data_IF_340952572445
#
_entry.id   IF_340952572445
#
_cell.length_a   1.000
_cell.length_b   1.000
_cell.length_c   1.000
_cell.angle_alpha   90.00
_cell.angle_beta   90.00
_cell.angle_gamma   90.00
#
_symmetry.space_group_name_H-M   'P 1'
#
loop_
_entity.id
_entity.type
_entity.pdbx_description
1 polymer ?
#
# COMPACT_ATOMS: atom_id res chain seq x y z
N UNK A 1 7.06 -11.02 -23.38
CA UNK A 1 6.70 -9.37 -22.95
C UNK A 1 5.32 -8.90 -22.55
N UNK A 2 5.20 -9.40 -21.68
CA UNK A 2 3.61 -9.08 -21.29
C UNK A 2 3.55 -7.50 -20.47
N UNK A 3 3.05 -6.43 -20.90
CA UNK A 3 3.05 -5.21 -20.73
C UNK A 3 2.43 -5.09 -19.49
N UNK A 4 3.10 -5.09 -18.55
CA UNK A 4 1.87 -4.47 -17.01
C UNK A 4 1.78 -3.05 -17.24
N UNK A 5 -0.11 -3.12 -17.53
CA UNK A 5 -0.71 -1.98 -17.45
C UNK A 5 -0.80 -1.77 -16.10
N UNK A 6 -0.26 -0.51 -15.42
CA UNK A 6 -0.93 -0.59 -14.74
C UNK A 6 -2.31 -0.15 -14.52
N UNK A 7 -2.86 -0.30 -13.36
CA UNK A 7 -4.29 -0.76 -13.39
C UNK A 7 -5.18 0.12 -13.36
N UNK A 8 -6.16 -0.08 -14.92
CA UNK A 8 -6.80 1.51 -14.80
C UNK A 8 -8.14 2.00 -13.27
N UNK A 9 -8.61 1.36 -12.74
CA UNK A 9 -8.84 1.10 -11.39
C UNK A 9 -8.09 1.80 -10.27
N UNK A 10 -6.82 1.25 -10.10
CA UNK A 10 -6.12 2.59 -9.44
C UNK A 10 -6.24 3.90 -9.47
N UNK A 11 -5.84 3.67 -10.68
CA UNK A 11 -5.77 5.57 -11.56
C UNK A 11 -7.09 6.04 -11.49
N UNK A 12 -8.32 5.57 -11.94
CA UNK A 12 -9.27 5.95 -11.59
C UNK A 12 -9.94 6.39 -10.37
N UNK A 13 -9.70 5.83 -8.82
CA UNK A 13 -10.14 5.92 -7.69
C UNK A 13 -8.67 6.47 -6.99
N UNK A 14 -7.73 6.60 -7.62
CA UNK A 14 -6.42 7.42 -6.63
C UNK A 14 -6.96 9.29 -7.21
N UNK A 15 -7.35 9.18 -8.71
CA UNK A 15 -7.94 10.44 -9.44
C UNK A 15 -9.09 11.01 -8.51
N UNK A 16 -9.93 10.06 -8.13
CA UNK A 16 -11.57 10.40 -7.77
C UNK A 16 -10.84 11.18 -6.45
N UNK A 17 -10.09 10.68 -5.59
CA UNK A 17 -10.18 10.58 -4.27
C UNK A 17 -9.27 12.20 -4.20
N UNK A 18 -8.08 12.41 -5.29
CA UNK A 18 -7.45 13.15 -5.31
C UNK A 18 -8.17 14.79 -5.56
N UNK A 19 -9.03 14.46 -6.27
CA UNK A 19 -9.83 15.30 -6.97
C UNK A 19 -11.24 15.89 -6.34
N UNK A 20 -11.38 15.04 -5.03
CA UNK A 20 -12.17 15.26 -4.67
C UNK A 20 -11.79 15.98 -3.16
N UNK A 21 -11.14 15.06 -1.99
CA UNK A 21 -10.27 15.13 -1.15
C UNK A 21 -9.45 16.30 -0.75
N UNK A 22 -8.29 15.98 -1.93
CA UNK A 22 -6.94 16.33 -1.35
C UNK A 22 -7.13 17.55 -1.80
N UNK A 23 -7.29 17.78 -3.09
CA UNK A 23 -7.84 19.26 -3.15
C UNK A 23 -9.00 20.01 -3.02
N UNK A 24 -9.68 19.72 -1.74
CA UNK A 24 -11.00 20.11 -1.32
C UNK A 24 -10.80 21.38 -1.04
N UNK A 25 -10.12 22.21 -1.16
CA UNK A 25 -9.78 23.73 -0.52
C UNK A 25 -9.77 24.45 -2.43
N UNK A 26 -9.57 23.72 -3.61
CA UNK A 26 -10.13 24.07 -4.33
C UNK A 26 -11.31 23.68 -5.01
N UNK A 27 -11.94 23.11 -4.63
CA UNK A 27 -13.30 22.00 -5.09
C UNK A 27 -14.49 22.71 -4.18
N UNK A 28 -14.11 22.57 -3.31
CA UNK A 28 -15.60 23.14 -2.01
C UNK A 28 -15.74 24.29 -2.91
N UNK A 29 -14.86 25.48 -3.01
CA UNK A 29 -15.43 26.52 -3.12
C UNK A 29 -15.51 26.76 -4.82
N UNK A 30 -15.12 25.90 -5.75
CA UNK A 30 -15.44 26.06 -6.88
C UNK A 30 -16.84 25.80 -6.95
N UNK A 31 -17.48 24.75 -6.10
CA UNK A 31 -19.04 24.12 -6.56
C UNK A 31 -19.64 25.31 -5.94
N UNK A 32 -19.20 26.13 -4.59
CA UNK A 32 -20.15 26.73 -4.58
C UNK A 32 -20.21 28.41 -5.27
N UNK A 33 -18.91 28.97 -5.75
CA UNK A 33 -18.75 29.73 -6.64
C UNK A 33 -19.86 29.15 -8.43
N UNK A 34 -19.74 28.08 -8.60
CA UNK A 34 -20.56 27.57 -9.79
C UNK A 34 -22.20 28.02 -9.17
N UNK A 35 -22.61 27.22 -7.47
CA UNK A 35 -24.30 27.25 -7.61
C UNK A 35 -24.77 28.91 -7.75
N UNK A 36 -23.08 30.05 -7.04
CA UNK A 36 -23.25 31.35 -7.07
C UNK A 36 -23.75 32.16 -8.63
N UNK A 37 -23.11 31.22 -9.47
CA UNK A 37 -22.90 31.52 -11.12
C UNK A 37 -24.40 30.75 -11.89
N UNK A 38 -25.01 30.53 -11.11
CA UNK A 38 -26.64 30.47 -11.71
C UNK A 38 -27.29 31.89 -11.64
N UNK A 39 -26.73 32.55 -10.98
CA UNK A 39 -26.86 33.90 -10.90
C UNK A 39 -26.35 35.41 -11.44
N UNK A 40 -25.03 35.15 -11.69
CA UNK A 40 -23.94 35.75 -11.64
C UNK A 40 -22.91 34.72 -12.64
N UNK A 41 -23.23 35.48 -14.11
CA UNK A 41 -21.93 34.95 -15.27
C UNK A 41 -21.18 35.08 -14.82
N UNK A 42 -20.44 35.73 -14.94
CA UNK A 42 -18.46 36.17 -14.24
C UNK A 42 -18.44 35.13 -12.89
N UNK A 43 -18.94 34.73 -12.27
CA UNK A 43 -18.44 33.44 -11.48
C UNK A 43 -19.25 31.84 -11.98
N UNK A 44 -19.66 31.76 -12.77
CA UNK A 44 -20.19 30.50 -13.65
C UNK A 44 -18.54 30.24 -14.17
N UNK A 45 -17.68 30.96 -14.85
CA UNK A 45 -16.96 30.78 -15.80
C UNK A 45 -15.25 30.95 -15.16
N UNK A 46 -15.12 31.78 -14.15
CA UNK A 46 -14.17 31.57 -13.16
C UNK A 46 -14.18 30.60 -12.29
N UNK A 47 -15.34 29.67 -11.93
CA UNK A 47 -15.36 28.47 -11.83
C UNK A 47 -15.34 27.09 -12.23
N UNK A 48 -15.43 27.49 -13.26
CA UNK A 48 -15.27 26.53 -14.37
C UNK A 48 -13.75 26.21 -14.54
N UNK A 49 -13.30 27.73 -15.09
CA UNK A 49 -11.30 27.47 -14.56
C UNK A 49 -10.79 27.37 -13.43
N UNK A 50 -11.16 27.55 -12.27
CA UNK A 50 -10.70 26.72 -10.89
C UNK A 50 -11.02 25.13 -11.15
N UNK A 51 -12.07 24.69 -11.21
CA UNK A 51 -12.24 23.11 -11.14
C UNK A 51 -11.33 22.66 -12.84
N UNK A 52 -11.48 23.20 -13.72
CA UNK A 52 -10.36 23.00 -14.73
C UNK A 52 -8.93 22.51 -14.23
N UNK A 53 -8.70 23.29 -13.51
CA UNK A 53 -6.92 23.73 -12.75
C UNK A 53 -6.64 22.97 -12.32
N UNK A 54 -7.84 22.30 -11.08
CA UNK A 54 -7.81 20.98 -10.13
C UNK A 54 -7.86 19.77 -10.68
N UNK A 55 -8.64 19.75 -12.16
CA UNK A 55 -8.87 18.31 -12.40
C UNK A 55 -7.74 18.05 -12.94
N UNK A 56 -6.40 19.23 -14.21
CA UNK A 56 -5.65 18.97 -14.45
C UNK A 56 -4.64 18.50 -13.31
N UNK A 57 -4.52 19.58 -12.51
CA UNK A 57 -3.56 18.99 -11.23
C UNK A 57 -3.25 17.71 -10.73
N UNK A 58 -4.59 17.43 -10.87
CA UNK A 58 -5.39 15.89 -9.96
C UNK A 58 -4.34 14.82 -11.10
N UNK A 59 -4.57 14.89 -12.59
CA UNK A 59 -4.81 14.47 -13.14
C UNK A 59 -2.73 13.97 -13.54
N UNK A 60 -2.36 15.51 -13.26
CA UNK A 60 -0.70 15.27 -13.08
C UNK A 60 0.13 14.53 -11.92
N UNK A 61 -0.52 14.59 -11.02
CA UNK A 61 0.00 14.01 -10.12
C UNK A 61 -0.32 12.63 -10.21
N UNK A 62 -1.62 11.66 -10.90
CA UNK A 62 -1.57 10.72 -11.05
C UNK A 62 -0.61 9.88 -12.40
N UNK A 63 -0.72 10.97 -12.94
CA UNK A 63 0.71 10.89 -13.74
C UNK A 63 1.99 10.84 -13.73
N UNK A 64 2.87 10.99 -11.97
CA UNK A 64 3.54 11.07 -11.88
C UNK A 64 3.56 9.93 -10.97
N UNK A 65 3.02 9.74 -10.20
CA UNK A 65 2.29 8.70 -9.07
C UNK A 65 2.69 7.23 -10.53
N UNK A 66 1.63 7.51 -11.59
CA UNK A 66 1.62 5.92 -12.52
C UNK A 66 3.46 5.68 -13.30
N UNK A 67 4.14 7.37 -13.37
CA UNK A 67 5.64 6.87 -13.72
C UNK A 67 6.37 6.39 -12.87
N UNK A 68 6.05 6.82 -11.31
CA UNK A 68 7.13 6.36 -10.39
C UNK A 68 7.01 4.96 -10.07
N UNK A 69 5.25 4.61 -10.14
CA UNK A 69 5.24 2.78 -10.00
C UNK A 69 5.07 2.48 -11.11
N UNK A 70 5.40 2.74 -12.34
CA UNK A 70 6.21 2.15 -13.77
C UNK A 70 7.81 1.75 -13.97
N UNK A 71 8.63 2.80 -12.83
CA UNK A 71 9.99 2.90 -12.72
C UNK A 71 9.79 1.97 -11.15
N UNK A 72 9.07 1.36 -10.25
CA UNK A 72 9.21 0.75 -8.98
C UNK A 72 8.79 -0.52 -9.39
N UNK A 73 8.40 -1.04 -10.73
CA UNK A 73 7.44 -2.15 -11.01
C UNK A 73 8.65 -3.20 -12.04
N UNK A 74 9.58 -2.61 -12.07
CA UNK A 74 10.47 -3.84 -12.54
C UNK A 74 10.39 -4.74 -11.60
N UNK A 75 10.70 -5.02 -10.22
CA UNK A 75 10.63 -5.57 -8.78
C UNK A 75 10.40 -5.67 -7.97
N UNK A 76 8.77 -5.60 -7.31
CA UNK A 76 8.16 -5.04 -6.16
C UNK A 76 7.23 -6.28 -6.44
N UNK A 77 7.27 -7.23 -5.03
CA UNK A 77 6.32 -8.04 -4.93
C UNK A 77 5.14 -7.61 -4.26
N UNK A 78 4.66 -6.00 -3.56
CA UNK A 78 3.92 -6.10 -2.85
C UNK A 78 2.77 -5.59 -4.24
N UNK A 79 2.70 -5.00 -5.13
CA UNK A 79 1.87 -4.84 -6.81
C UNK A 79 1.78 -6.61 -7.39
N UNK A 80 2.27 -7.20 -7.43
CA UNK A 80 2.07 -8.58 -7.55
C UNK A 80 1.23 -9.68 -6.90
N UNK A 81 1.15 -9.44 -5.47
CA UNK A 81 0.49 -9.72 -4.72
C UNK A 81 -1.14 -9.56 -4.76
N UNK A 82 -0.77 -7.52 -4.79
CA UNK A 82 -2.19 -7.00 -4.84
C UNK A 82 -2.83 -7.43 -6.20
N UNK A 83 -2.23 -7.67 -7.27
CA UNK A 83 -3.06 -8.39 -8.65
C UNK A 83 -3.45 -9.81 -8.45
N UNK A 84 -2.31 -10.56 -7.56
CA UNK A 84 -3.04 -12.08 -7.37
C UNK A 84 -3.95 -12.11 -6.85
N UNK A 85 -4.53 -11.52 -6.01
CA UNK A 85 -5.59 -11.28 -4.74
C UNK A 85 -6.51 -10.57 -5.80
N UNK A 86 -6.50 -9.80 -5.93
CA UNK A 86 -7.77 -9.17 -6.83
C UNK A 86 -8.16 -10.14 -7.81
N UNK A 87 -7.74 -10.62 -9.23
CA UNK A 87 -7.79 -11.38 -9.48
C UNK A 87 -8.51 -12.92 -9.36
N UNK A 88 -7.79 -13.55 -8.01
CA UNK A 88 -8.42 -14.45 -7.50
C UNK A 88 -10.03 -14.13 -6.93
N UNK A 89 -10.23 -13.53 -6.30
CA UNK A 89 -11.72 -12.79 -6.72
C UNK A 89 -12.82 -13.28 -7.31
N UNK A 90 -12.00 -13.57 -8.88
CA UNK A 90 -12.65 -13.25 -9.91
C UNK A 90 -12.99 -14.94 -10.51
N UNK A 91 -11.91 -15.67 -9.83
CA UNK A 91 -10.98 -16.89 -10.22
C UNK A 91 -11.25 -17.63 -9.27
N UNK A 92 -12.64 -18.51 -8.59
CA UNK A 92 -12.51 -19.88 -8.23
C UNK A 92 -11.98 -20.89 -9.08
N UNK A 93 -10.49 -21.17 -9.43
CA UNK A 93 -10.34 -22.61 -9.73
C UNK A 93 -8.88 -21.79 -10.45
N UNK A 94 -7.88 -22.36 -9.75
CA UNK A 94 -6.81 -23.48 -10.09
C UNK A 94 -5.39 -23.55 -9.76
N UNK A 95 -5.08 -24.99 -9.09
CA UNK A 95 -4.32 -24.98 -8.67
C UNK A 95 -2.83 -25.50 -9.77
N UNK A 96 -1.76 -26.02 -9.28
CA UNK A 96 -0.69 -26.39 -9.87
C UNK A 96 0.02 -25.63 -10.79
N UNK A 97 1.26 -25.29 -10.24
CA UNK A 97 2.14 -24.74 -11.52
C UNK A 97 3.85 -24.80 -10.96
N UNK A 98 3.72 -25.92 -10.51
CA UNK A 98 5.68 -26.21 -10.50
C UNK A 98 5.18 -27.24 -11.77
N UNK A 99 6.07 -27.25 -12.87
CA UNK A 99 6.78 -27.68 -14.30
C UNK A 99 7.37 -26.66 -15.18
N UNK A 100 9.16 -26.65 -15.06
CA UNK A 100 10.29 -26.72 -15.87
C UNK A 100 10.25 -25.86 -17.00
N UNK A 101 11.27 -25.44 -16.60
CA UNK A 101 11.44 -24.76 -18.22
C UNK A 101 13.13 -24.01 -18.45
N UNK A 102 14.13 -24.33 -18.56
CA UNK A 102 15.54 -23.99 -18.85
C UNK A 102 15.43 -23.02 -20.34
N UNK A 103 15.88 -21.57 -20.03
CA UNK A 103 17.31 -21.44 -21.05
C UNK A 103 17.90 -20.44 -21.06
N UNK A 104 19.34 -20.07 -21.59
CA UNK A 104 20.28 -18.83 -21.21
C UNK A 104 20.06 -17.38 -21.55
N UNK A 105 20.13 -16.64 -21.14
CA UNK A 105 21.40 -15.47 -21.00
C UNK A 105 21.01 -14.30 -20.61
N UNK A 106 22.42 -13.93 -20.28
CA UNK A 106 22.84 -12.45 -19.83
C UNK A 106 22.74 -12.18 -18.41
N UNK A 107 23.47 -11.74 -17.89
CA UNK A 107 23.52 -11.28 -16.10
C UNK A 107 22.45 -10.18 -15.95
N UNK A 108 22.27 -9.15 -16.11
CA UNK A 108 21.15 -8.18 -16.51
C UNK A 108 19.62 -9.31 -16.47
N UNK A 109 19.61 -10.14 -17.20
CA UNK A 109 18.39 -11.12 -17.32
C UNK A 109 17.99 -11.86 -16.11
N UNK A 110 19.57 -12.73 -15.97
CA UNK A 110 19.31 -13.44 -15.04
C UNK A 110 19.42 -13.25 -13.25
N UNK A 111 19.46 -12.08 -13.42
CA UNK A 111 19.21 -11.15 -12.13
C UNK A 111 17.66 -10.74 -11.94
N UNK A 112 17.52 -10.02 -13.08
CA UNK A 112 16.02 -10.26 -13.21
C UNK A 112 15.35 -10.99 -13.04
N UNK A 113 15.26 -12.48 -13.61
CA UNK A 113 15.17 -13.88 -13.65
C UNK A 113 14.51 -14.49 -11.89
N UNK A 114 16.01 -14.16 -11.28
CA UNK A 114 16.04 -14.38 -9.65
C UNK A 114 15.48 -13.39 -9.15
N UNK A 115 15.37 -12.10 -9.25
CA UNK A 115 14.34 -11.04 -8.24
C UNK A 115 12.63 -11.33 -8.70
N UNK A 116 12.45 -11.94 -9.80
CA UNK A 116 11.11 -12.89 -10.11
C UNK A 116 10.57 -13.49 -9.38
N UNK A 117 11.35 -14.48 -9.39
CA UNK A 117 11.63 -15.84 -8.86
C UNK A 117 11.71 -15.32 -6.98
N UNK A 118 12.22 -14.72 -6.63
CA UNK A 118 12.00 -14.28 -4.73
C UNK A 118 10.59 -13.96 -4.70
N UNK A 119 10.37 -12.65 -5.27
CA UNK A 119 9.30 -11.96 -5.62
C UNK A 119 7.77 -13.43 -5.26
N UNK A 120 7.84 -14.32 -6.11
CA UNK A 120 7.11 -14.80 -6.46
C UNK A 120 7.25 -16.07 -5.35
N UNK A 121 7.96 -16.57 -4.64
CA UNK A 121 7.74 -16.29 -3.40
C UNK A 121 7.49 -16.23 -2.07
N UNK A 122 7.61 -14.57 -1.80
CA UNK A 122 7.00 -13.68 -1.27
C UNK A 122 5.74 -13.84 -1.43
N UNK A 123 4.72 -13.57 -2.34
CA UNK A 123 3.50 -13.61 -3.05
C UNK A 123 3.07 -14.74 -2.53
N UNK A 124 3.42 -15.79 -2.68
CA UNK A 124 2.81 -17.11 -3.00
C UNK A 124 2.96 -17.30 -1.30
N UNK A 125 3.61 -17.10 -0.66
CA UNK A 125 3.91 -17.10 0.96
C UNK A 125 2.66 -16.43 1.52
N UNK A 126 2.50 -14.76 1.14
CA UNK A 126 1.82 -13.87 1.63
C UNK A 126 0.21 -14.28 1.26
N UNK A 127 0.02 -15.44 0.12
CA UNK A 127 -1.30 -15.90 0.05
C UNK A 127 -1.85 -16.89 0.96
N UNK A 128 -0.86 -17.91 0.93
CA UNK A 128 -0.92 -18.86 1.87
C UNK A 128 -1.13 -18.53 3.79
N UNK A 129 -0.17 -17.66 3.99
CA UNK A 129 -0.51 -17.26 5.39
C UNK A 129 -1.83 -16.69 5.30
N UNK A 130 -2.11 -15.63 4.82
CA UNK A 130 -3.50 -15.06 4.35
C UNK A 130 -4.70 -16.11 4.46
N UNK A 131 -4.43 -16.62 3.79
CA UNK A 131 -5.64 -17.86 3.80
C UNK A 131 -5.81 -18.47 4.90
N UNK A 132 -4.64 -18.87 5.78
CA UNK A 132 -4.30 -19.67 7.10
C UNK A 132 -5.21 -19.14 8.13
N UNK A 133 -4.92 -17.28 7.96
CA UNK A 133 -5.50 -17.17 9.63
C UNK A 133 -6.43 -16.09 8.78
N UNK A 134 -7.53 -16.53 7.54
CA UNK A 134 -8.92 -15.94 7.43
C UNK A 134 -8.88 -14.71 6.96
N UNK A 135 -7.79 -14.26 6.19
CA UNK A 135 -7.40 -12.52 6.05
C UNK A 135 -7.12 -11.85 6.95
N UNK A 136 -6.66 -12.29 8.65
CA UNK A 136 -6.92 -11.99 9.86
C UNK A 136 -7.90 -11.84 10.74
N UNK A 137 -8.86 -13.00 10.56
CA UNK A 137 -10.09 -12.77 12.03
C UNK A 137 -9.41 -13.92 12.24
N UNK A 138 -8.29 -14.58 11.74
CA UNK A 138 -7.96 -16.34 13.38
C UNK A 138 -6.28 -16.30 12.75
N UNK A 139 -5.79 -14.80 13.79
CA UNK A 139 -4.60 -14.70 13.65
C UNK A 139 -4.01 -15.51 14.66
N UNK A 140 -4.54 -16.30 15.40
CA UNK A 140 -3.95 -17.67 17.00
C UNK A 140 -3.78 -18.62 15.55
N UNK A 141 -4.31 -18.85 14.61
CA UNK A 141 -3.97 -19.85 13.36
C UNK A 141 -1.86 -19.68 12.96
N UNK A 142 -1.67 -18.68 13.15
CA UNK A 142 -0.43 -18.15 12.66
C UNK A 142 0.79 -18.99 13.80
N UNK A 143 1.60 -19.28 13.41
CA UNK A 143 2.68 -19.56 14.41
C UNK A 143 3.37 -17.68 14.25
N UNK A 144 4.79 -18.10 15.24
CA UNK A 144 5.24 -16.54 15.69
C UNK A 144 5.90 -16.47 14.31
N UNK A 145 6.68 -16.62 13.47
CA UNK A 145 7.13 -16.46 12.57
C UNK A 145 6.16 -15.75 11.49
N UNK A 146 4.81 -17.10 10.83
CA UNK A 146 3.87 -16.57 9.80
C UNK A 146 3.89 -15.19 10.21
N UNK A 147 2.80 -15.34 12.12
CA UNK A 147 2.38 -13.89 12.30
C UNK A 147 3.31 -12.80 12.06
N UNK A 148 4.65 -13.00 11.75
CA UNK A 148 5.57 -11.63 11.54
C UNK A 148 5.53 -11.11 10.74
N UNK A 149 6.10 -12.08 9.19
CA UNK A 149 5.31 -12.18 7.92
C UNK A 149 4.18 -11.11 7.80
N UNK A 150 3.29 -11.76 7.92
CA UNK A 150 1.92 -10.93 7.67
C UNK A 150 1.51 -10.09 8.37
N UNK A 151 2.23 -9.28 9.21
CA UNK A 151 2.52 -8.26 9.81
C UNK A 151 3.09 -7.25 8.93
N UNK A 152 3.96 -7.46 8.69
CA UNK A 152 4.99 -7.20 7.52
C UNK A 152 3.97 -6.36 6.22
N UNK A 153 3.04 -7.70 5.36
CA UNK A 153 2.89 -7.40 4.43
C UNK A 153 1.29 -6.79 4.77
N UNK A 154 1.20 -6.67 5.92
CA UNK A 154 -0.18 -6.25 5.82
C UNK A 154 -0.06 -4.42 6.42
N UNK A 155 1.09 -4.54 7.35
CA UNK A 155 1.56 -2.23 6.92
C UNK A 155 2.44 -2.48 5.49
N UNK A 156 2.90 -3.20 4.92
CA UNK A 156 3.01 -2.90 3.64
C UNK A 156 2.14 -2.42 2.79
N UNK A 157 1.10 -3.30 2.82
CA UNK A 157 -0.50 -2.81 1.84
C UNK A 157 -1.16 -1.98 2.14
N UNK A 158 -1.73 -1.31 3.55
CA UNK A 158 -2.34 -0.50 3.84
C UNK A 158 -1.67 0.65 3.60
N UNK A 159 -0.04 1.06 3.77
CA UNK A 159 0.26 2.06 3.75
C UNK A 159 0.42 2.45 2.23
N UNK A 160 0.60 1.53 1.84
CA UNK A 160 1.03 1.44 -0.13
C UNK A 160 -0.91 1.96 -0.69
N UNK A 161 -1.64 1.49 0.09
CA UNK A 161 -2.65 1.57 -0.78
C UNK A 161 -3.77 3.14 0.36
N UNK A 162 -3.44 3.56 1.16
CA UNK A 162 -4.02 4.57 1.98
C UNK A 162 -3.32 4.88 2.94
N UNK A 163 -1.77 5.15 3.34
CA UNK A 163 -0.78 5.33 4.16
C UNK A 163 -1.53 5.01 5.92
N UNK A 164 -0.76 5.48 6.71
CA UNK A 164 -0.68 4.87 7.85
C UNK A 164 -1.70 5.19 8.28
N UNK A 165 -2.59 6.43 7.84
CA UNK A 165 -4.13 7.13 8.25
C UNK A 165 -5.10 5.70 7.97
N UNK A 166 -5.27 5.21 6.98
CA UNK A 166 -6.01 4.02 6.68
C UNK A 166 -5.22 2.41 7.26
N UNK A 167 -4.01 2.41 7.51
CA UNK A 167 -3.96 1.27 8.57
C UNK A 167 -4.41 1.54 9.95
N UNK A 168 -4.12 2.75 10.51
CA UNK A 168 -4.51 3.11 11.77
C UNK A 168 -5.96 2.89 11.60
N UNK A 169 -7.10 3.48 11.07
CA UNK A 169 -8.43 3.60 10.64
C UNK A 169 -8.90 1.97 10.86
N UNK A 170 -8.16 1.07 10.00
CA UNK A 170 -8.80 -0.19 9.57
C UNK A 170 -8.88 -0.89 10.83
N UNK A 171 -9.75 -2.67 10.30
CA UNK A 171 -8.92 -3.60 11.51
C UNK A 171 -7.51 -3.48 11.75
N UNK A 172 -6.81 -3.59 10.46
CA UNK A 172 -5.66 -3.99 10.58
C UNK A 172 -4.38 -3.02 11.12
N UNK A 173 -4.99 -1.85 12.29
CA UNK A 173 -4.38 -1.08 12.98
C UNK A 173 -4.41 -1.62 14.63
N UNK A 174 -4.90 -2.85 14.65
CA UNK A 174 -4.72 -4.15 15.70
C UNK A 174 -3.45 -4.35 15.75
N UNK A 175 -2.92 -4.28 14.27
CA UNK A 175 -1.25 -4.97 14.75
C UNK A 175 -0.18 -3.96 15.04
N UNK A 176 -0.89 -2.43 15.31
CA UNK A 176 -0.04 -1.29 15.26
C UNK A 176 1.49 -1.03 16.51
N UNK A 177 0.92 -2.25 17.63
CA UNK A 177 1.56 -1.86 18.76
C UNK A 177 2.85 -3.63 17.96
N UNK A 178 2.68 -4.02 17.32
CA UNK A 178 3.62 -5.33 16.46
C UNK A 178 4.16 -4.80 15.30
N UNK A 179 3.75 -3.88 15.05
CA UNK A 179 4.19 -3.77 13.74
C UNK A 179 6.56 -3.24 13.53
N UNK A 180 6.38 -2.52 14.35
CA UNK A 180 7.39 -2.20 14.82
C UNK A 180 8.52 -3.38 14.87
N UNK A 181 8.07 -4.35 16.13
CA UNK A 181 8.82 -5.03 16.11
C UNK A 181 9.14 -6.31 15.46
N UNK A 182 7.74 -6.53 14.24
CA UNK A 182 7.98 -7.43 12.94
C UNK A 182 8.86 -6.97 11.90
N UNK A 183 8.84 -5.50 12.07
CA UNK A 183 10.07 -4.97 10.44
C UNK A 183 11.36 -5.54 11.42
N UNK A 184 11.56 -5.06 12.42
CA UNK A 184 12.94 -5.13 13.16
C UNK A 184 13.25 -6.77 12.58
N UNK A 185 12.22 -7.70 12.81
CA UNK A 185 12.72 -9.22 12.85
C UNK A 185 13.29 -8.96 11.51
N UNK A 186 12.81 -8.86 10.38
CA UNK A 186 13.00 -8.78 9.47
C UNK A 186 14.18 -8.58 9.19
N UNK A 187 14.75 -7.29 9.42
CA UNK A 187 15.91 -6.73 9.45
C UNK A 187 15.45 -4.95 8.82
N UNK A 188 14.30 -4.59 8.57
CA UNK A 188 14.01 -3.70 8.03
C UNK A 188 13.81 -2.48 8.89
N UNK A 189 15.20 -1.83 9.41
CA UNK A 189 14.99 -1.28 10.96
C UNK A 189 14.33 0.35 9.93
N UNK A 190 15.26 0.80 9.04
CA UNK A 190 14.64 2.16 8.71
C UNK A 190 12.61 2.26 8.76
N UNK A 191 11.97 1.22 8.15
CA UNK A 191 10.83 0.59 8.26
C UNK A 191 10.20 0.75 9.90
N UNK A 192 11.16 -0.04 10.23
CA UNK A 192 10.53 -0.17 11.63
C UNK A 192 10.42 1.28 12.24
N UNK A 193 11.69 2.42 11.99
CA UNK A 193 12.12 3.31 12.89
C UNK A 193 10.29 4.32 12.19
N UNK A 194 10.29 4.01 11.21
CA UNK A 194 9.00 4.94 10.75
C UNK A 194 8.22 4.39 10.94
N UNK A 195 7.30 2.93 11.56
CA UNK A 195 6.48 2.33 12.28
C UNK A 195 6.32 2.95 13.30
N UNK A 196 7.68 3.20 14.50
CA UNK A 196 7.50 4.03 15.83
C UNK A 196 6.84 4.90 16.13
N UNK A 197 7.83 6.18 14.07
CA UNK A 197 7.50 7.63 14.87
C UNK A 197 5.93 7.66 14.51
N UNK A 198 5.05 6.49 13.46
CA UNK A 198 3.45 6.99 12.70
C UNK A 198 2.76 6.74 14.24
N UNK A 199 3.17 5.57 15.49
CA UNK A 199 2.97 5.07 16.48
C UNK A 199 2.63 6.30 17.26
N UNK A 200 3.81 7.18 17.44
CA UNK A 200 3.59 8.25 18.54
C UNK A 200 2.22 9.34 18.37
N UNK A 201 1.67 9.45 17.67
CA UNK A 201 0.25 9.87 17.23
C UNK A 201 -0.44 9.00 18.25
N UNK A 202 -0.57 8.23 18.57
CA UNK A 202 -1.45 7.81 19.85
C UNK A 202 -0.82 8.19 21.70
N UNK A 203 0.30 8.90 21.75
CA UNK A 203 1.26 9.10 22.84
C UNK A 203 1.67 7.81 23.46
N UNK A 204 1.60 6.63 22.33
CA UNK A 204 2.36 5.26 22.96
C UNK A 204 1.52 4.31 22.37
N UNK A 205 1.06 3.54 23.28
CA UNK A 205 0.07 2.29 23.06
C UNK A 205 -0.75 2.47 21.91
N UNK A 206 -0.78 1.79 21.16
CA UNK A 206 -2.22 2.32 20.22
C UNK A 206 -3.65 1.11 20.77
N UNK A 207 -4.65 1.64 20.89
CA UNK A 207 -5.42 1.42 21.28
C UNK A 207 -5.99 0.53 20.37
N UNK A 208 -6.39 -0.69 20.79
CA UNK A 208 -7.03 -1.92 20.37
C UNK A 208 -8.53 -1.91 19.74
N UNK A 209 -9.10 -0.58 20.48
CA UNK A 209 -10.72 -0.28 19.90
C UNK A 209 -10.42 0.33 18.84
N UNK A 210 -11.14 0.35 17.65
CA UNK A 210 -11.52 0.84 16.61
C UNK A 210 -11.85 2.51 16.46
N UNK A 211 -13.03 2.18 17.47
CA UNK A 211 -13.29 3.96 17.47
C UNK A 211 -12.21 4.84 18.42
N UNK A 212 -11.86 4.17 19.25
CA UNK A 212 -10.77 5.40 20.14
C UNK A 212 -9.78 5.79 19.03
N UNK A 213 -9.44 4.41 18.23
CA UNK A 213 -8.23 4.96 17.12
C UNK A 213 -8.67 5.71 16.02
N UNK A 214 -10.04 6.12 15.13
CA UNK A 214 -10.67 6.94 14.38
C UNK A 214 -10.58 7.90 14.84
N UNK A 215 -11.44 8.30 16.58
CA UNK A 215 -11.42 9.30 17.51
C UNK A 215 -9.84 10.47 17.18
N UNK A 216 -8.98 9.16 17.52
CA UNK A 216 -7.67 10.24 17.86
C UNK A 216 -6.87 10.39 16.57
N UNK A 217 -7.33 10.38 15.06
CA UNK A 217 -7.28 10.36 13.86
C UNK A 217 -7.91 11.48 13.31
N UNK A 218 -9.04 12.06 14.18
CA UNK A 218 -9.73 13.47 13.44
C UNK A 218 -8.95 14.82 14.07
N UNK A 219 -7.75 14.31 14.73
CA UNK A 219 -7.20 15.67 14.73
C UNK A 219 -6.50 16.26 13.55
N UNK A 220 -6.54 17.26 13.03
CA UNK A 220 -5.64 17.83 11.74
C UNK A 220 -4.32 17.65 11.74
N UNK A 221 -3.62 17.55 13.02
CA UNK A 221 -2.25 17.74 13.94
C UNK A 221 -1.51 16.68 12.99
N UNK A 222 -2.37 14.99 13.12
CA UNK A 222 -1.74 14.17 13.16
C UNK A 222 -1.77 13.62 10.98
N UNK A 223 -2.44 14.51 10.48
CA UNK A 223 -2.55 14.71 8.85
C UNK A 223 -1.13 14.79 8.37
N UNK A 224 -0.42 15.69 8.62
CA UNK A 224 0.70 16.37 8.48
C UNK A 224 2.03 15.57 8.59
N UNK A 225 1.64 15.17 10.07
CA UNK A 225 2.66 14.38 10.46
C UNK A 225 2.75 12.65 10.10
N UNK A 226 1.51 12.46 9.68
CA UNK A 226 1.21 10.85 9.06
C UNK A 226 1.62 11.05 7.94
N UNK A 227 1.38 11.74 6.83
CA UNK A 227 2.10 12.13 5.62
C UNK A 227 3.56 12.33 5.55
N UNK A 228 4.23 12.87 6.44
CA UNK A 228 5.64 12.18 6.56
C UNK A 228 6.07 11.42 6.62
N UNK A 229 5.23 10.14 7.38
CA UNK A 229 5.95 8.82 8.01
C UNK A 229 5.64 8.30 6.71
N UNK A 230 4.35 8.99 5.60
CA UNK A 230 3.76 7.74 4.35
C UNK A 230 5.27 8.34 3.17
N UNK A 231 5.39 9.54 2.81
CA UNK A 231 7.03 10.19 2.39
C UNK A 231 8.04 9.39 2.94
N UNK A 232 8.47 9.18 4.01
CA UNK A 232 9.24 8.25 4.09
C UNK A 232 9.40 6.91 4.11
N UNK A 233 8.04 6.06 4.11
CA UNK A 233 7.60 4.54 3.75
C UNK A 233 8.24 4.19 2.22
N UNK A 234 7.58 5.13 1.53
CA UNK A 234 7.79 5.40 0.09
C UNK A 234 8.67 5.49 -0.59
N UNK A 235 9.90 6.11 0.18
CA UNK A 235 11.24 5.59 -0.19
C UNK A 235 11.79 4.67 -0.34
N UNK A 236 11.37 3.49 0.34
CA UNK A 236 11.83 1.77 0.43
C UNK A 236 13.17 2.14 0.80
N UNK A 237 14.04 2.58 2.05
CA UNK A 237 14.96 2.50 1.93
C UNK A 237 15.64 1.32 2.80
N UNK A 238 14.53 0.15 3.23
CA UNK A 238 14.84 -1.08 3.16
C UNK A 238 14.21 -1.83 1.83
N UNK A 239 15.19 -2.80 1.43
CA UNK A 239 14.33 -3.65 0.59
C UNK A 239 13.82 -4.79 0.86
N UNK A 240 12.49 -4.18 1.21
CA UNK A 240 11.05 -4.99 2.03
C UNK A 240 10.81 -6.77 1.09
N UNK A 241 11.07 -6.79 0.16
CA UNK A 241 11.05 -7.42 -0.73
C UNK A 241 12.35 -8.80 -0.68
N UNK A 242 13.82 -8.65 -1.02
CA UNK A 242 15.12 -8.96 -0.21
C UNK A 242 14.86 -9.59 0.96
N UNK A 243 14.29 -8.75 2.54
CA UNK A 243 14.50 -9.12 3.46
C UNK A 243 13.03 -10.04 3.77
N UNK A 244 12.05 -9.69 3.21
CA UNK A 244 11.09 -10.88 3.40
C UNK A 244 11.33 -12.28 3.10
N UNK A 245 12.22 -12.27 1.68
CA UNK A 245 12.33 -13.26 1.15
C UNK A 245 13.56 -14.14 2.29
N UNK A 246 14.37 -13.33 2.61
CA UNK A 246 15.53 -14.01 3.28
C UNK A 246 15.00 -14.14 5.03
N UNK A 247 13.71 -13.55 5.09
CA UNK A 247 13.07 -14.15 6.23
C UNK A 247 12.45 -15.10 6.28
N UNK A 248 11.34 -15.84 5.20
CA UNK A 248 10.91 -16.97 4.88
C UNK A 248 11.92 -17.76 4.29
N UNK A 249 12.84 -17.82 4.23
CA UNK A 249 14.14 -19.22 3.60
C UNK A 249 15.02 -19.30 4.95
N UNK A 250 14.96 -18.28 6.00
CA UNK A 250 16.04 -18.48 7.40
C UNK A 250 14.69 -19.15 8.62
N UNK A 251 13.88 -19.34 7.94
CA UNK A 251 12.43 -19.49 9.03
C UNK A 251 11.59 -20.66 7.95
N UNK A 252 12.04 -21.34 7.19
CA UNK A 252 10.65 -22.18 5.81
C UNK A 252 10.42 -23.51 6.70
N UNK A 253 11.29 -24.44 7.76
CA UNK A 253 10.56 -25.14 8.56
C UNK A 253 9.27 -24.12 9.13
N UNK A 254 8.72 -23.43 9.26
CA UNK A 254 7.70 -22.42 10.12
C UNK A 254 6.94 -21.80 8.54
N UNK A 255 7.06 -22.20 7.72
CA UNK A 255 6.51 -22.27 6.80
C UNK A 255 5.63 -22.84 6.22
N UNK A 256 4.96 -23.57 6.09
CA UNK A 256 3.75 -24.50 5.48
C UNK A 256 3.00 -23.99 4.13
#
# INVERSE_FOLDING_TARGET
MKTIKYPFGMFLIGFIINFFFRYSVLFFPGIIMLIVGIWVDWCFYASLVLLIADLVLSLLQQLKVRRMFLSLTGNNPFIQFQDTILNNNNSKNKGDFFSGGTERNTASEATKHNEAEKNNIVVDMSISVCQKCNYGDELEKLNKHERVFYITQTVEQEVNNGGFSQFFFNSSGNLSNEAADAFTKIGAFKTADICKKAVSVFGGKVPQDREKRQDALENADCDDFLDECDNSFYKYEDNLADLNYAYIMAHRDSFD
#
